data_IF_625981612410
#
_entry.id   IF_625981612410
#
_cell.length_a   1.000
_cell.length_b   1.000
_cell.length_c   1.000
_cell.angle_alpha   90.00
_cell.angle_beta   90.00
_cell.angle_gamma   90.00
#
_symmetry.space_group_name_H-M   'P 1'
#
loop_
_entity.id
_entity.type
_entity.pdbx_description
1 polymer ?
#
# COMPACT_ATOMS: atom_id res chain seq x y z
N UNK A 1 -23.56 -1.62 -3.63
CA UNK A 1 -22.63 -2.22 -2.89
C UNK A 1 -22.13 -2.85 -3.98
N UNK A 2 -21.24 -2.18 -4.65
CA UNK A 2 -20.66 -2.02 -6.65
C UNK A 2 -20.37 -3.20 -6.50
N UNK A 3 -20.17 -4.83 -6.73
CA UNK A 3 -19.57 -5.75 -6.83
C UNK A 3 -18.62 -5.86 -8.20
N UNK A 4 -17.83 -5.27 -7.65
CA UNK A 4 -16.57 -5.78 -8.67
C UNK A 4 -16.62 -6.59 -9.59
N UNK A 5 -17.04 -7.07 -10.81
CA UNK A 5 -17.20 -8.27 -11.68
C UNK A 5 -15.63 -7.83 -12.60
N UNK A 6 -14.40 -7.98 -11.79
CA UNK A 6 -13.52 -8.63 -13.01
C UNK A 6 -13.24 -9.73 -13.29
N UNK A 7 -13.15 -9.72 -14.67
CA UNK A 7 -12.60 -11.08 -15.49
C UNK A 7 -11.43 -11.82 -14.78
N UNK A 8 -10.88 -11.64 -13.48
CA UNK A 8 -9.76 -12.61 -12.98
C UNK A 8 -9.60 -11.93 -11.55
N UNK A 9 -8.52 -12.90 -10.56
CA UNK A 9 -8.56 -12.67 -9.53
C UNK A 9 -7.84 -11.38 -9.48
N UNK A 10 -8.49 -10.71 -7.72
CA UNK A 10 -8.33 -9.53 -7.49
C UNK A 10 -6.74 -9.53 -7.33
N UNK A 11 -6.05 -8.40 -7.62
CA UNK A 11 -4.48 -8.76 -7.17
C UNK A 11 -4.21 -8.56 -5.93
N UNK A 12 -2.91 -8.98 -5.41
CA UNK A 12 -2.25 -8.90 -4.54
C UNK A 12 -1.86 -7.74 -4.11
N UNK A 13 -2.01 -6.71 -3.59
CA UNK A 13 -1.29 -5.62 -3.21
C UNK A 13 -0.62 -5.49 -2.03
N UNK A 14 0.74 -4.84 -1.90
CA UNK A 14 1.22 -5.12 -0.74
C UNK A 14 1.78 -3.15 -0.68
N UNK A 15 1.48 -2.71 0.54
CA UNK A 15 1.28 -1.20 0.45
C UNK A 15 2.63 -0.92 1.38
N UNK A 16 3.89 -0.77 1.04
CA UNK A 16 4.51 -0.03 1.50
C UNK A 16 4.30 1.36 2.09
N UNK A 17 4.06 1.78 3.54
CA UNK A 17 3.70 2.92 3.97
C UNK A 17 4.50 3.52 5.45
N UNK A 18 3.99 4.46 5.32
CA UNK A 18 4.12 5.29 6.92
C UNK A 18 2.65 5.82 7.43
N UNK A 19 2.14 5.75 8.53
CA UNK A 19 0.62 6.37 8.86
C UNK A 19 0.72 7.49 9.38
N UNK A 20 2.12 8.28 9.10
CA UNK A 20 2.39 9.30 9.65
C UNK A 20 2.26 10.69 8.62
N UNK A 21 2.45 9.41 6.92
CA UNK A 21 2.96 10.19 6.23
C UNK A 21 1.30 10.28 5.29
N UNK A 22 1.01 11.87 5.06
CA UNK A 22 -0.23 12.24 4.43
C UNK A 22 -0.16 11.86 3.14
N UNK A 23 1.05 11.66 2.49
CA UNK A 23 0.80 11.18 0.98
C UNK A 23 0.34 9.31 1.10
N UNK A 24 1.25 8.86 1.60
CA UNK A 24 0.66 7.28 1.59
C UNK A 24 -0.78 7.03 2.24
N UNK A 25 -1.74 8.15 3.44
CA UNK A 25 -2.71 8.43 4.16
C UNK A 25 -3.68 8.17 2.30
N UNK A 26 -3.39 8.95 1.51
CA UNK A 26 -4.25 8.82 0.21
C UNK A 26 -4.33 7.53 -0.39
N UNK A 27 -3.16 6.86 -0.49
CA UNK A 27 -3.47 5.22 -1.36
C UNK A 27 -4.14 4.96 0.06
N UNK A 28 -4.12 4.43 1.32
CA UNK A 28 -5.09 3.86 1.94
C UNK A 28 -6.74 4.39 1.91
N UNK A 29 -6.98 5.46 2.03
CA UNK A 29 -8.25 6.08 1.83
C UNK A 29 -8.70 5.38 0.36
N UNK A 30 -7.38 5.33 -0.69
CA UNK A 30 -8.53 4.79 -1.94
C UNK A 30 -8.44 3.18 -1.86
N UNK A 31 -7.37 2.64 -1.48
CA UNK A 31 -7.55 1.33 -0.99
C UNK A 31 -9.10 0.71 -0.10
N UNK A 32 -8.70 1.45 0.93
CA UNK A 32 -10.27 1.48 1.67
C UNK A 32 -11.37 1.77 0.86
N UNK A 33 -12.14 2.63 0.43
CA UNK A 33 -12.92 3.30 -0.51
C UNK A 33 -13.58 2.02 -1.57
N UNK A 34 -12.31 1.65 -2.23
CA UNK A 34 -12.60 0.16 -3.17
C UNK A 34 -12.81 -1.12 -2.80
N UNK A 35 -12.82 -1.40 -1.43
CA UNK A 35 -12.47 -2.41 -0.52
C UNK A 35 -12.14 -2.97 -1.10
N UNK A 36 -10.52 -2.68 -1.44
CA UNK A 36 -9.74 -3.74 -1.93
C UNK A 36 -8.91 -4.37 -1.13
N UNK A 37 -8.37 -5.65 -1.06
CA UNK A 37 -7.80 -6.51 0.35
C UNK A 37 -6.02 -5.65 -0.07
N UNK A 38 -5.49 -5.65 0.90
CA UNK A 38 -4.12 -5.59 0.44
C UNK A 38 -2.94 -5.77 2.17
N UNK A 39 -1.49 -6.01 2.09
CA UNK A 39 -0.87 -6.18 3.12
C UNK A 39 -0.08 -5.28 3.07
N UNK A 40 -0.13 -4.45 4.55
CA UNK A 40 0.96 -3.34 4.71
C UNK A 40 2.44 -3.77 5.17
N UNK A 41 3.21 -2.52 4.87
CA UNK A 41 4.91 -3.46 5.16
C UNK A 41 5.28 -1.48 5.71
N UNK A 42 5.31 -1.92 6.81
CA UNK A 42 5.76 -0.27 7.76
C UNK A 42 6.91 0.07 7.91
N UNK A 43 7.42 1.31 6.71
CA UNK A 43 8.61 1.82 6.65
C UNK A 43 9.09 2.85 7.58
N UNK A 44 10.04 2.56 8.54
CA UNK A 44 10.37 3.39 9.54
C UNK A 44 11.40 4.36 8.82
N UNK A 45 10.77 5.68 9.59
CA UNK A 45 11.44 6.93 8.67
C UNK A 45 12.55 7.42 9.79
N UNK A 46 12.51 6.88 11.41
CA UNK A 46 13.48 7.56 11.93
C UNK A 46 14.79 7.07 11.70
N UNK A 47 14.65 6.11 10.66
CA UNK A 47 15.83 5.34 10.42
C UNK A 47 16.39 5.46 8.87
N UNK A 48 17.94 5.49 8.48
CA UNK A 48 18.19 5.19 7.06
C UNK A 48 16.92 3.68 6.19
N UNK A 49 16.97 4.18 5.11
CA UNK A 49 16.15 3.33 4.66
C UNK A 49 16.97 2.08 4.78
N UNK A 50 16.25 0.54 4.57
CA UNK A 50 16.72 -0.05 4.18
C UNK A 50 17.28 -0.82 3.07
N UNK A 51 18.17 -1.62 2.76
CA UNK A 51 18.94 -1.62 1.28
C UNK A 51 17.87 -2.51 0.31
N UNK A 52 16.85 -3.35 1.06
CA UNK A 52 15.69 -3.80 0.17
C UNK A 52 14.71 -3.20 -0.36
N UNK A 53 14.77 -1.83 0.64
CA UNK A 53 13.15 -1.25 -0.10
C UNK A 53 13.91 -0.49 -1.08
N UNK A 54 15.28 0.26 -0.80
CA UNK A 54 15.97 0.88 -1.76
C UNK A 54 16.28 0.17 -3.30
N UNK A 55 16.66 -1.28 -2.84
CA UNK A 55 16.67 -1.83 -4.58
C UNK A 55 14.69 -1.81 -5.39
N UNK A 56 13.85 -2.10 -5.03
CA UNK A 56 12.48 -1.88 -5.02
C UNK A 56 12.47 -0.41 -5.53
N UNK A 57 12.61 0.66 -4.56
CA UNK A 57 12.55 2.12 -4.77
C UNK A 57 13.87 3.02 -4.24
N UNK A 58 14.40 3.22 -5.50
CA UNK A 58 15.68 3.94 -5.59
C UNK A 58 15.75 5.53 -4.93
#
# INVERSE_FOLDING_TARGET
MASYESNGIPPKITLYTNHLCPYAQRAHIALKELDLPYEEVIIDLDRPREQWYLDLNP
#
